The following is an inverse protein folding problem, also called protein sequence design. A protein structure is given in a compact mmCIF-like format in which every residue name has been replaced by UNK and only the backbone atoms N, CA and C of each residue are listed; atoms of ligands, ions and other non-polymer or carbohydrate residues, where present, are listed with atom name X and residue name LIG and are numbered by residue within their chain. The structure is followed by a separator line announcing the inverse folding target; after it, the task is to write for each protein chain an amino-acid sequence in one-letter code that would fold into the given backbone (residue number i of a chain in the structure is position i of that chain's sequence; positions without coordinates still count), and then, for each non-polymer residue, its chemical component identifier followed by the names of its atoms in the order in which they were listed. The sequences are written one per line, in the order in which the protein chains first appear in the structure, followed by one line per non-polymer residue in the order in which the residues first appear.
data_IF_701057140791
#
_entry.id   IF_701057140791
#
_cell.length_a   1.000
_cell.length_b   1.000
_cell.length_c   1.000
_cell.angle_alpha   90.00
_cell.angle_beta   90.00
_cell.angle_gamma   90.00
#
_symmetry.space_group_name_H-M   'P 1'
#
loop_
_entity.id
_entity.type
_entity.pdbx_description
1 polymer ?
#
# COMPACT_ATOMS: atom_id res chain seq x y z
N UNK A 1 -2.54 12.14 1.78
CA UNK A 1 -0.54 11.85 1.61
C UNK A 1 0.32 13.25 1.44
N UNK A 2 0.60 13.77 2.58
CA UNK A 2 1.19 14.42 2.68
C UNK A 2 2.68 14.45 3.40
N UNK A 3 3.51 14.41 2.72
CA UNK A 3 5.07 14.10 2.88
C UNK A 3 6.04 13.46 2.25
N UNK A 4 5.19 12.82 1.08
CA UNK A 4 5.94 11.42 0.40
C UNK A 4 6.30 12.41 -1.19
N UNK A 5 7.36 12.70 -1.02
CA UNK A 5 7.80 12.76 -2.27
C UNK A 5 8.02 11.87 -3.83
N UNK A 6 6.89 11.46 -3.97
CA UNK A 6 6.87 10.21 -5.15
C UNK A 6 6.99 11.70 -6.75
N UNK A 7 7.62 10.70 -7.72
CA UNK A 7 6.96 11.03 -9.22
C UNK A 7 5.54 10.42 -9.46
N UNK A 8 5.30 11.28 -10.28
CA UNK A 8 3.62 11.35 -10.44
C UNK A 8 3.75 9.63 -10.73
N UNK A 9 4.30 9.28 -11.05
CA UNK A 9 3.95 7.71 -11.75
C UNK A 9 3.63 6.70 -10.59
N UNK A 10 4.86 6.75 -9.55
CA UNK A 10 5.04 6.15 -8.16
C UNK A 10 3.80 6.34 -7.07
N UNK A 11 3.44 7.51 -7.44
CA UNK A 11 1.75 8.25 -6.71
C UNK A 11 0.76 7.34 -7.56
N UNK A 12 0.50 7.14 -8.61
CA UNK A 12 -0.30 6.75 -9.61
C UNK A 12 -0.42 5.42 -9.42
N UNK A 13 0.67 4.96 -9.12
CA UNK A 13 0.80 3.33 -8.85
C UNK A 13 0.35 2.84 -7.12
N UNK A 14 1.09 3.63 -6.36
CA UNK A 14 0.72 3.64 -4.88
C UNK A 14 -0.96 3.68 -4.66
N UNK A 15 -1.33 4.42 -5.39
CA UNK A 15 -2.91 4.79 -5.22
C UNK A 15 -3.48 4.02 -5.39
N UNK A 16 -3.26 3.19 -7.28
CA UNK A 16 -3.77 2.13 -7.66
C UNK A 16 -3.80 0.69 -6.63
N UNK A 17 -2.55 0.52 -6.26
CA UNK A 17 -2.41 -0.57 -5.12
C UNK A 17 -3.11 -0.14 -3.92
N UNK A 18 -3.22 0.55 -3.18
CA UNK A 18 -4.80 1.02 -2.25
C UNK A 18 -5.58 1.05 -2.54
N UNK A 19 -6.28 1.41 -3.62
CA UNK A 19 -7.59 1.26 -4.12
C UNK A 19 -7.93 0.11 -4.77
N UNK A 20 -6.78 -1.32 -4.48
CA UNK A 20 -6.57 -2.76 -4.53
C UNK A 20 -7.28 -3.32 -3.53
N UNK A 21 -6.60 -2.63 -2.37
CA UNK A 21 -6.79 -3.19 -1.22
C UNK A 21 -8.51 -2.94 -0.66
N UNK A 22 -8.77 -1.45 -0.61
CA UNK A 22 -10.00 -1.12 -0.48
C UNK A 22 -11.10 -1.55 -0.84
N UNK A 23 -10.73 -2.18 -2.31
CA UNK A 23 -11.91 -2.79 -3.27
C UNK A 23 -11.98 -4.29 -2.58
N UNK A 24 -11.20 -4.67 -2.23
CA UNK A 24 -10.96 -6.46 -2.27
C UNK A 24 -12.49 -7.03 -1.67
N UNK A 25 -12.71 -7.89 -2.41
CA UNK A 25 -13.94 -8.61 -1.82
C UNK A 25 -13.94 -9.78 -0.83
N UNK A 26 -12.96 -10.46 -0.89
CA UNK A 26 -11.98 -11.56 -0.34
C UNK A 26 -10.83 -11.24 0.77
N UNK A 27 -10.75 -11.79 1.96
CA UNK A 27 -9.36 -12.17 2.68
C UNK A 27 -8.73 -12.29 1.93
N UNK A 28 -8.82 -12.98 0.83
CA UNK A 28 -7.39 -13.98 0.26
C UNK A 28 -7.00 -12.66 -0.65
N UNK A 29 -8.07 -12.14 -1.12
CA UNK A 29 -7.82 -10.88 -2.26
C UNK A 29 -7.21 -9.80 -1.56
N UNK A 30 -7.58 -9.95 -0.51
CA UNK A 30 -6.89 -8.49 0.61
C UNK A 30 -5.48 -8.85 0.68
N UNK A 31 -5.12 -9.54 1.49
CA UNK A 31 -3.90 -10.04 1.66
C UNK A 31 -2.58 -10.27 0.80
N UNK A 32 -3.92 -10.57 -1.26
CA UNK A 32 -2.59 -10.68 -1.92
C UNK A 32 -2.39 -9.07 -2.24
N UNK A 33 -3.23 -8.28 -2.11
CA UNK A 33 -3.27 -6.84 -2.49
C UNK A 33 -2.42 -6.16 -1.33
N UNK A 34 -2.39 -6.40 -0.25
CA UNK A 34 -1.25 -5.77 0.67
C UNK A 34 0.09 -6.12 0.66
N UNK A 35 0.14 -7.66 -0.07
CA UNK A 35 1.36 -8.28 0.07
C UNK A 35 2.61 -7.63 -1.07
N UNK A 36 1.33 -6.99 -2.18
CA UNK A 36 2.25 -6.47 -3.80
C UNK A 36 2.15 -5.03 -3.11
N UNK A 37 1.53 -4.39 -2.36
CA UNK A 37 2.11 -3.17 -1.98
C UNK A 37 3.06 -2.60 -1.01
N UNK A 38 3.86 -4.24 -0.04
CA UNK A 38 4.78 -3.85 0.28
C UNK A 38 5.64 -4.71 -0.76
N UNK A 39 5.78 -5.10 -1.64
CA UNK A 39 6.63 -5.48 -2.86
C UNK A 39 6.87 -4.46 -3.32
N UNK A 40 6.23 -3.61 -3.38
CA UNK A 40 6.24 -2.39 -4.06
C UNK A 40 7.18 -1.04 -3.43
N UNK A 41 6.78 -0.92 -2.11
CA UNK A 41 7.69 0.08 -1.65
C UNK A 41 9.28 -0.59 -1.46
N UNK A 42 8.97 -1.87 -0.84
CA UNK A 42 10.29 -2.46 -0.93
C UNK A 42 11.42 -2.48 -1.91
N UNK A 43 10.62 -2.76 -3.47
CA UNK A 43 11.40 -2.36 -4.59
C UNK A 43 11.89 -0.96 -4.59
N UNK A 44 10.96 0.30 -4.55
CA UNK A 44 11.33 1.68 -4.49
C UNK A 44 12.59 1.74 -3.28
N UNK A 45 12.78 1.44 -2.36
CA UNK A 45 13.61 1.45 -1.36
C UNK A 45 14.78 1.18 -1.23
N UNK A 46 14.95 -0.37 -2.02
CA UNK A 46 15.88 -1.04 -2.53
C UNK A 46 16.64 -0.56 -3.75
N UNK A 47 15.42 -0.33 -4.59
CA UNK A 47 16.72 0.82 -6.00
C UNK A 47 16.80 2.68 -5.43
N UNK A 48 16.80 3.12 -4.02
CA UNK A 48 17.38 3.93 -4.03
C UNK A 48 16.48 5.39 -4.23
N UNK A 49 15.30 4.87 -4.84
CA UNK A 49 13.93 6.07 -5.39
C UNK A 49 13.01 6.81 -3.91
N UNK A 50 13.16 6.05 -2.91
CA UNK A 50 12.90 6.58 -1.16
C UNK A 50 13.85 6.87 -0.88
N UNK A 51 13.76 8.26 0.12
CA UNK A 51 14.21 8.12 1.78
C UNK A 51 13.73 7.16 2.35
N UNK A 52 14.66 6.43 3.25
CA UNK A 52 13.93 5.68 4.39
C UNK A 52 12.32 5.61 4.63
N UNK A 53 12.43 7.39 5.45
CA UNK A 53 11.11 7.60 6.25
C UNK A 53 9.91 7.91 4.89
N UNK A 54 10.01 8.25 3.90
CA UNK A 54 8.89 8.10 2.88
C UNK A 54 8.87 7.05 2.82
N UNK A 55 9.24 5.79 2.87
CA UNK A 55 9.19 4.60 2.67
C UNK A 55 8.81 4.04 3.89
N UNK A 56 9.05 4.13 4.90
CA UNK A 56 8.21 3.78 5.90
C UNK A 56 6.37 4.33 6.28
N UNK A 57 6.60 6.00 5.69
CA UNK A 57 4.94 6.02 5.74
C UNK A 57 3.89 5.86 4.84
N UNK A 58 4.76 4.87 3.74
CA UNK A 58 3.88 4.38 2.46
C UNK A 58 3.09 2.91 3.22
N UNK A 59 4.83 2.23 3.73
CA UNK A 59 4.11 0.47 4.77
C UNK A 59 2.92 0.93 5.32
N UNK A 60 3.02 2.48 6.33
CA UNK A 60 2.02 2.63 6.79
C UNK A 60 0.97 2.85 6.58
N UNK A 61 0.27 3.62 5.58
CA UNK A 61 -0.51 3.56 4.44
C UNK A 61 -1.13 2.49 4.53
N UNK A 62 -0.75 1.54 3.47
CA UNK A 62 -0.87 0.31 3.28
C UNK A 62 -1.38 -0.61 4.12
N UNK A 63 -0.54 -0.60 5.29
CA UNK A 63 -0.89 -1.95 6.27
C UNK A 63 -2.39 -1.65 7.10
N UNK A 64 -2.47 0.10 7.28
CA UNK A 64 -3.89 0.81 8.12
C UNK A 64 -4.71 -0.09 7.21
N UNK A 65 -5.06 0.45 5.35
CA UNK A 65 -5.82 0.20 5.00
C UNK A 65 -5.98 -1.22 4.59
N UNK A 66 -5.03 -2.19 4.77
CA UNK A 66 -5.69 -3.82 4.93
C UNK A 66 -5.96 -4.13 6.14
N UNK A 67 -5.26 -3.41 7.36
CA UNK A 67 -6.25 -3.70 8.56
C UNK A 67 -7.69 -3.56 8.81
N UNK A 68 -8.29 -2.39 7.85
CA UNK A 68 -9.41 -1.69 8.40
C UNK A 68 -10.31 -2.64 7.05
N UNK A 69 -9.25 -2.70 5.99
CA UNK A 69 -10.42 -4.06 5.15
C UNK A 69 -10.81 -5.40 5.54
N UNK A 70 -9.78 -5.92 6.03
CA UNK A 70 -9.59 -7.12 6.93
C UNK A 70 -10.97 -7.17 8.02
N UNK A 71 -10.92 -5.87 9.11
CA UNK A 71 -11.94 -5.69 9.73
C UNK A 71 -13.14 -5.96 8.85
N UNK A 72 -13.17 -4.94 8.12
CA UNK A 72 -14.85 -4.74 7.27
C UNK A 72 -15.43 -6.02 6.99
N UNK A 73 -14.40 -7.25 6.28
CA UNK A 73 -14.46 -8.55 5.64
C UNK A 73 -14.91 -9.48 6.74
N UNK A 74 -14.13 -9.15 8.18
CA UNK A 74 -14.48 -10.15 8.86
C UNK A 74 -15.88 -10.33 9.97
N UNK A 75 -16.70 -9.06 10.04
CA UNK A 75 -17.59 -8.46 10.48
C UNK A 75 -19.34 -8.91 9.09
N UNK A 76 -18.52 -9.43 8.35
CA UNK A 76 -19.48 -10.09 6.57
C UNK A 76 -20.45 -11.43 7.06
#
# INVERSE_FOLDING_TARGET
MEGVVLSQKMQREADRLLAQIVRADSMIIAVKAGARADGFVLGLETGGALRPGDAENLYIIFEAALVERLKTLTKG
#
